data_IF_474300507859
#
_entry.id   IF_474300507859
#
_cell.length_a   1.000
_cell.length_b   1.000
_cell.length_c   1.000
_cell.angle_alpha   90.00
_cell.angle_beta   90.00
_cell.angle_gamma   90.00
#
_symmetry.space_group_name_H-M   'P 1'
#
loop_
_entity.id
_entity.type
_entity.pdbx_description
1 polymer ?
#
# COMPACT_ATOMS: atom_id res chain seq x y z
N UNK A 1 6.47 13.40 18.70
CA UNK A 1 6.64 13.86 17.64
C UNK A 1 5.15 13.76 17.25
N UNK A 2 4.24 14.56 16.34
CA UNK A 2 3.07 14.95 16.82
C UNK A 2 2.06 14.22 16.03
N UNK A 3 0.71 13.72 16.08
CA UNK A 3 0.15 12.86 15.47
C UNK A 3 -1.15 13.68 14.59
N UNK A 4 -1.20 13.79 13.25
CA UNK A 4 -2.37 14.73 12.95
C UNK A 4 -3.81 13.96 12.88
N UNK A 5 -4.38 14.56 14.27
CA UNK A 5 -5.55 14.08 14.33
C UNK A 5 -6.61 15.19 13.94
N UNK A 6 -7.75 15.22 14.11
CA UNK A 6 -8.98 16.54 14.02
C UNK A 6 -9.86 16.45 15.49
N UNK A 7 -9.38 17.58 16.31
CA UNK A 7 -9.67 17.60 17.89
C UNK A 7 -11.22 18.79 18.16
N UNK A 8 -11.84 18.30 18.34
CA UNK A 8 -13.05 19.48 17.88
C UNK A 8 -13.57 19.54 19.64
N UNK A 9 -13.99 21.09 20.10
CA UNK A 9 -14.78 21.38 21.24
C UNK A 9 -15.84 22.79 21.52
N UNK A 10 -16.75 22.35 21.53
CA UNK A 10 -17.81 23.36 21.49
C UNK A 10 -17.84 24.29 22.65
N UNK A 11 -17.97 25.40 22.58
CA UNK A 11 -17.69 26.58 23.90
C UNK A 11 -19.33 27.38 23.38
N UNK A 12 -19.79 27.31 24.73
CA UNK A 12 -20.85 28.63 24.76
C UNK A 12 -20.43 29.45 25.98
N UNK A 13 -20.15 31.45 25.21
CA UNK A 13 -20.04 31.88 26.05
C UNK A 13 -21.00 33.06 26.68
N UNK A 14 -21.49 33.50 28.16
CA UNK A 14 -22.37 34.11 28.62
C UNK A 14 -22.02 35.89 28.79
N UNK A 15 -20.96 36.08 28.42
CA UNK A 15 -20.36 37.16 28.78
C UNK A 15 -19.54 37.46 29.82
N UNK A 16 -20.06 36.42 31.21
CA UNK A 16 -19.67 36.60 32.62
C UNK A 16 -19.44 35.15 32.98
N UNK A 17 -19.53 34.17 32.24
CA UNK A 17 -19.45 32.55 32.53
C UNK A 17 -19.11 32.06 31.47
N UNK A 18 -17.79 30.90 30.94
CA UNK A 18 -17.59 30.25 29.29
C UNK A 18 -17.98 28.34 30.10
N UNK A 19 -18.89 28.15 29.07
CA UNK A 19 -18.46 26.26 29.41
C UNK A 19 -17.98 25.44 28.49
N UNK A 20 -17.50 25.04 28.09
CA UNK A 20 -17.01 23.88 27.33
C UNK A 20 -17.35 22.66 27.28
N UNK A 21 -18.03 21.69 25.83
CA UNK A 21 -18.01 20.54 25.62
C UNK A 21 -16.62 19.57 26.15
N UNK A 22 -17.24 18.04 26.08
CA UNK A 22 -16.25 17.34 26.00
C UNK A 22 -15.34 17.55 24.56
N UNK A 23 -14.08 17.32 24.67
CA UNK A 23 -13.81 17.27 22.99
C UNK A 23 -13.87 15.52 22.32
N UNK A 24 -13.79 15.57 20.53
CA UNK A 24 -14.02 15.15 20.33
C UNK A 24 -12.59 14.33 19.07
N UNK A 25 -12.31 13.58 18.62
CA UNK A 25 -10.98 12.98 18.28
C UNK A 25 -11.82 12.30 17.00
N UNK A 26 -10.98 12.45 15.64
CA UNK A 26 -11.27 12.21 14.37
C UNK A 26 -9.88 11.96 13.99
N UNK A 27 -10.17 10.45 13.58
CA UNK A 27 -8.45 10.30 12.52
C UNK A 27 -8.65 10.46 11.54
N UNK A 28 -7.77 10.83 10.31
CA UNK A 28 -7.23 11.07 9.24
C UNK A 28 -7.33 9.83 8.31
N UNK A 29 -8.11 9.57 7.44
CA UNK A 29 -7.68 8.56 6.72
C UNK A 29 -6.93 9.15 5.36
N UNK A 30 -5.85 8.51 4.89
CA UNK A 30 -5.22 9.11 4.16
C UNK A 30 -4.93 7.80 2.90
N UNK A 31 -4.92 8.74 1.31
CA UNK A 31 -4.51 7.59 0.49
C UNK A 31 -3.53 6.58 0.43
N UNK A 32 -3.18 5.41 0.86
CA UNK A 32 -2.13 4.83 0.41
C UNK A 32 -1.28 4.93 -1.06
N UNK A 33 0.17 5.31 -0.52
CA UNK A 33 0.99 5.72 -1.35
C UNK A 33 1.78 4.37 -1.87
N UNK A 34 1.94 4.31 -3.34
CA UNK A 34 2.12 2.88 -4.02
C UNK A 34 3.30 3.90 -4.47
N UNK A 35 5.13 2.96 -4.82
CA UNK A 35 5.83 2.97 -6.15
C UNK A 35 6.23 1.15 -6.93
N UNK A 36 6.37 1.75 -7.91
CA UNK A 36 6.86 0.32 -8.56
C UNK A 36 8.43 0.69 -8.95
N UNK A 37 9.04 -0.20 -8.99
CA UNK A 37 10.10 -0.22 -9.96
C UNK A 37 11.01 -1.71 -10.56
N UNK A 38 12.05 -0.99 -11.33
CA UNK A 38 12.22 -2.53 -11.78
C UNK A 38 14.14 -2.42 -11.65
N UNK A 39 14.72 -3.70 -11.67
CA UNK A 39 15.82 -3.83 -11.28
C UNK A 39 16.90 -3.51 -12.72
N UNK A 40 16.26 -3.43 -13.69
CA UNK A 40 16.66 -3.10 -15.32
C UNK A 40 15.98 -2.18 -16.21
N UNK A 41 16.19 -1.22 -16.28
CA UNK A 41 15.86 -0.35 -16.88
C UNK A 41 15.95 -1.11 -18.65
N UNK A 42 16.61 -1.86 -19.34
CA UNK A 42 16.41 -2.52 -20.17
C UNK A 42 17.13 -3.93 -20.11
N UNK A 43 16.54 -4.42 -21.11
CA UNK A 43 16.47 -6.06 -21.19
C UNK A 43 16.02 -6.44 -22.27
N UNK A 44 16.91 -7.98 -22.66
CA UNK A 44 16.62 -8.57 -24.13
C UNK A 44 15.94 -9.96 -23.52
N UNK A 45 15.36 -10.64 -24.77
CA UNK A 45 14.00 -11.60 -24.40
C UNK A 45 15.30 -13.00 -23.83
N UNK A 46 14.55 -13.33 -23.27
CA UNK A 46 14.90 -14.45 -22.32
C UNK A 46 15.22 -13.88 -21.10
N UNK A 47 15.26 -12.47 -20.56
CA UNK A 47 16.06 -12.28 -19.77
C UNK A 47 14.91 -12.02 -18.31
N UNK A 48 15.41 -12.39 -17.24
CA UNK A 48 14.30 -11.92 -15.86
C UNK A 48 14.58 -10.51 -15.19
N UNK A 49 12.92 -9.80 -15.07
CA UNK A 49 12.88 -8.47 -14.42
C UNK A 49 12.97 -8.81 -13.17
N UNK A 50 13.46 -7.91 -12.32
CA UNK A 50 12.17 -7.85 -10.86
C UNK A 50 11.89 -6.98 -10.54
N UNK A 51 10.96 -7.00 -10.14
CA UNK A 51 9.77 -5.87 -9.78
C UNK A 51 9.90 -5.71 -8.42
N UNK A 52 10.12 -4.54 -7.76
CA UNK A 52 9.92 -4.09 -6.33
C UNK A 52 8.79 -2.77 -6.17
N UNK A 53 7.54 -3.13 -5.47
CA UNK A 53 6.44 -2.54 -5.43
C UNK A 53 6.73 -2.13 -3.94
N UNK A 54 6.59 -0.78 -3.58
CA UNK A 54 6.77 -0.55 -2.07
C UNK A 54 4.77 0.28 -1.69
N UNK A 55 4.37 0.02 -0.69
CA UNK A 55 2.81 0.43 -0.56
C UNK A 55 3.04 0.96 1.10
N UNK A 56 3.11 2.28 1.19
CA UNK A 56 2.93 2.92 2.35
C UNK A 56 1.87 3.33 2.80
N UNK A 57 1.25 3.52 3.89
CA UNK A 57 0.41 3.67 4.89
C UNK A 57 0.59 5.14 5.64
N UNK A 58 0.55 6.35 4.94
CA UNK A 58 0.52 7.46 5.58
C UNK A 58 -0.54 7.91 6.59
N UNK A 59 -1.39 7.24 7.12
CA UNK A 59 -2.28 7.56 7.75
C UNK A 59 -1.98 6.86 9.06
N UNK A 60 -3.13 7.34 9.74
CA UNK A 60 -3.09 7.21 11.29
C UNK A 60 -3.60 5.91 12.05
N UNK A 61 -4.42 5.11 10.80
CA UNK A 61 -5.38 4.56 10.54
C UNK A 61 -4.94 3.13 10.18
N UNK A 62 -5.08 2.14 10.38
CA UNK A 62 -4.83 0.56 9.55
C UNK A 62 -6.04 0.77 8.31
N UNK A 63 -4.87 0.03 7.32
CA UNK A 63 -5.90 -0.47 5.82
C UNK A 63 -5.83 -1.63 6.14
N UNK A 64 -7.39 -2.58 5.93
CA UNK A 64 -7.50 -3.49 5.66
C UNK A 64 -8.06 -4.25 4.71
N UNK A 65 -7.90 -5.47 4.22
CA UNK A 65 -7.92 -6.13 2.62
C UNK A 65 -7.88 -5.41 1.64
N UNK A 66 -6.39 -5.01 1.45
CA UNK A 66 -6.24 -3.94 0.51
C UNK A 66 -5.72 -4.99 -0.72
N UNK A 67 -6.08 -4.79 -2.04
CA UNK A 67 -6.13 -5.04 -2.97
C UNK A 67 -5.00 -4.68 -3.92
N UNK A 68 -4.25 -5.64 -3.98
CA UNK A 68 -2.79 -5.64 -5.39
C UNK A 68 -3.21 -6.38 -6.34
N UNK A 69 -2.85 -5.19 -7.58
CA UNK A 69 -3.25 -6.06 -8.53
C UNK A 69 -2.69 -5.26 -9.65
N UNK A 70 -1.82 -6.39 -10.57
CA UNK A 70 -0.74 -5.92 -11.52
C UNK A 70 -1.09 -6.02 -12.73
N UNK A 71 -0.94 -5.62 -14.42
CA UNK A 71 -1.16 -6.43 -15.41
C UNK A 71 -0.06 -6.25 -16.05
N UNK A 72 0.57 -7.83 -16.10
CA UNK A 72 1.50 -8.10 -16.92
C UNK A 72 1.53 -7.25 -18.23
N UNK A 73 2.87 -7.05 -19.32
CA UNK A 73 2.87 -6.88 -20.06
C UNK A 73 2.81 -8.45 -21.38
N UNK A 74 2.08 -7.91 -22.77
CA UNK A 74 2.42 -9.07 -23.15
C UNK A 74 3.59 -9.68 -23.56
N UNK A 75 4.56 -9.09 -23.59
CA UNK A 75 5.75 -9.64 -23.55
C UNK A 75 6.61 -10.16 -22.86
N UNK A 76 6.20 -10.78 -21.41
CA UNK A 76 6.67 -10.90 -20.18
C UNK A 76 5.20 -12.28 -19.69
N UNK A 77 6.28 -13.16 -19.49
CA UNK A 77 5.62 -13.98 -18.18
C UNK A 77 6.00 -14.02 -16.63
N UNK A 78 4.96 -14.34 -15.94
CA UNK A 78 5.31 -14.20 -14.32
C UNK A 78 6.09 -15.33 -14.24
N UNK A 79 7.10 -15.47 -13.42
CA UNK A 79 7.87 -16.29 -12.99
C UNK A 79 7.64 -17.03 -11.24
N UNK A 80 6.87 -18.28 -11.85
CA UNK A 80 6.38 -18.94 -10.32
C UNK A 80 7.03 -18.64 -9.25
N UNK A 81 6.69 -19.05 -7.77
CA UNK A 81 7.22 -19.16 -6.63
C UNK A 81 8.24 -17.48 -6.07
N UNK A 82 8.15 -16.89 -7.33
CA UNK A 82 8.84 -15.33 -7.45
C UNK A 82 8.20 -14.32 -6.16
N UNK A 83 7.07 -14.47 -6.02
CA UNK A 83 6.28 -13.55 -5.53
C UNK A 83 6.43 -13.69 -3.59
N UNK A 84 7.14 -12.47 -3.21
CA UNK A 84 7.07 -12.40 -1.94
C UNK A 84 6.60 -10.80 -1.09
N UNK A 85 6.00 -11.11 0.42
CA UNK A 85 5.82 -10.15 0.94
C UNK A 85 6.40 -9.94 1.73
N UNK A 86 6.96 -8.60 1.96
CA UNK A 86 7.86 -7.93 2.97
C UNK A 86 9.07 -9.56 3.34
N UNK A 87 9.80 -9.83 2.48
CA UNK A 87 10.40 -11.00 2.22
C UNK A 87 9.87 -12.14 2.72
N UNK A 88 8.46 -12.25 2.47
CA UNK A 88 8.01 -13.98 3.25
C UNK A 88 7.25 -14.54 1.29
N UNK A 89 7.82 -15.65 1.51
CA UNK A 89 7.01 -16.24 -0.39
C UNK A 89 5.62 -16.09 0.36
N UNK A 90 4.66 -16.03 -1.23
CA UNK A 90 3.06 -15.67 -1.09
C UNK A 90 2.79 -16.31 -2.32
N UNK A 91 1.74 -17.00 -2.66
CA UNK A 91 1.11 -17.05 -3.84
C UNK A 91 -0.24 -16.21 -4.20
N UNK A 92 0.47 -15.67 -5.33
CA UNK A 92 -0.88 -14.57 -5.93
C UNK A 92 -1.64 -15.60 -6.54
N UNK A 93 -2.86 -15.08 -6.97
CA UNK A 93 -3.62 -15.18 -7.96
C UNK A 93 -3.34 -14.56 -9.61
N UNK A 94 -3.30 -15.17 -10.35
CA UNK A 94 -2.78 -15.19 -11.86
C UNK A 94 -4.03 -15.32 -12.80
N UNK A 95 -4.82 -14.31 -12.95
CA UNK A 95 -6.01 -14.32 -13.96
C UNK A 95 -5.31 -13.27 -15.13
N UNK A 96 -6.26 -13.80 -16.18
CA UNK A 96 -5.85 -13.14 -17.60
C UNK A 96 -4.71 -11.90 -18.02
N UNK A 97 -3.56 -12.80 -17.22
CA UNK A 97 -2.44 -11.45 -17.50
C UNK A 97 -2.02 -10.51 -16.30
N UNK A 98 -3.09 -10.77 -15.03
CA UNK A 98 -3.34 -10.27 -13.79
C UNK A 98 -2.17 -10.63 -12.82
N UNK A 99 -1.80 -9.96 -12.08
CA UNK A 99 -1.67 -10.62 -10.79
C UNK A 99 -3.11 -10.21 -9.60
N UNK A 100 -3.40 -11.08 -8.55
CA UNK A 100 -3.40 -10.53 -7.38
C UNK A 100 -3.22 -11.24 -6.44
N UNK A 101 -2.97 -10.25 -5.16
CA UNK A 101 -3.38 -10.59 -4.23
C UNK A 101 -3.63 -9.28 -3.13
N UNK A 102 -4.38 -10.06 -2.05
CA UNK A 102 -4.56 -9.58 -0.77
C UNK A 102 -4.25 -9.64 0.28
N UNK A 103 -3.76 -7.90 0.60
CA UNK A 103 -2.67 -7.79 1.87
C UNK A 103 -3.92 -7.18 3.03
N UNK A 104 -3.44 -8.53 4.15
CA UNK A 104 -4.70 -8.12 4.89
C UNK A 104 -4.61 -7.24 5.86
N UNK A 105 -3.67 -6.44 6.61
CA UNK A 105 -3.44 -5.08 7.20
C UNK A 105 -2.44 -4.59 6.80
N UNK A 106 -2.10 -3.17 6.56
CA UNK A 106 -1.10 -2.11 6.40
C UNK A 106 -1.31 -1.33 7.79
N UNK A 107 -0.29 -1.58 8.97
CA UNK A 107 -0.33 -0.98 9.93
C UNK A 107 -0.17 0.72 9.47
N UNK A 108 -1.21 1.30 10.71
CA UNK A 108 -0.50 2.83 10.63
C UNK A 108 1.11 3.10 10.57
N UNK A 109 1.04 4.09 9.49
CA UNK A 109 2.52 5.25 9.49
C UNK A 109 3.69 3.33 8.85
N UNK A 110 3.25 2.89 8.47
CA UNK A 110 4.14 1.72 8.32
C UNK A 110 4.22 1.12 6.18
N UNK A 111 4.90 0.27 5.83
CA UNK A 111 4.79 -0.40 4.76
C UNK A 111 5.01 -1.61 4.59
N UNK A 112 4.43 -2.12 3.10
CA UNK A 112 4.58 -3.26 2.38
C UNK A 112 5.31 -3.20 1.40
N UNK A 113 6.21 -4.42 1.28
CA UNK A 113 6.87 -4.64 0.20
C UNK A 113 6.99 -6.09 -0.81
N UNK A 114 6.07 -5.60 -1.76
CA UNK A 114 6.19 -6.68 -2.56
C UNK A 114 7.32 -6.97 -3.98
N UNK A 115 7.64 -8.24 -3.92
CA UNK A 115 8.81 -8.33 -5.12
C UNK A 115 8.01 -9.65 -5.84
N UNK A 116 8.34 -9.79 -7.69
CA UNK A 116 7.88 -10.68 -7.74
C UNK A 116 9.18 -10.55 -9.39
N UNK A 117 8.93 -11.24 -9.96
CA UNK A 117 9.81 -11.50 -11.71
C UNK A 117 8.78 -12.09 -12.63
N UNK A 118 9.59 -11.33 -13.61
CA UNK A 118 8.99 -11.78 -15.17
C UNK A 118 10.43 -12.34 -15.94
N UNK A 119 9.78 -13.13 -16.79
CA UNK A 119 10.79 -13.49 -17.92
C UNK A 119 10.15 -12.78 -19.58
N UNK A 120 11.08 -11.52 -19.91
CA UNK A 120 10.49 -11.74 -21.20
C UNK A 120 11.12 -12.51 -21.99
N UNK A 121 9.62 -12.75 -22.99
CA UNK A 121 8.77 -13.86 -24.13
C UNK A 121 9.48 -13.34 -25.24
N UNK A 122 9.46 -11.77 -25.80
CA UNK A 122 9.33 -11.36 -27.14
C UNK A 122 8.41 -10.21 -27.53
#
# INVERSE_FOLDING_TARGET
MECSRVYNIAQVDTGCHISVSNGVETAIKKPLQITKTVDKEKACTGEILTYTIFIQNTSLVEETQVVFSDELDENVVYVNESFTVNGQAQTPALDNRTLYYVISTIEPMSSVEIIFQVRIIE
#
